data_IF_910858489249
#
_entry.id   IF_910858489249
#
_cell.length_a   1.000
_cell.length_b   1.000
_cell.length_c   1.000
_cell.angle_alpha   90.00
_cell.angle_beta   90.00
_cell.angle_gamma   90.00
#
_symmetry.space_group_name_H-M   'P 1'
#
loop_
_entity.id
_entity.type
_entity.pdbx_description
1 polymer ?
#
# COMPACT_ATOMS: atom_id res chain seq x y z
N UNK A 1 -40.45 -12.28 -15.75
CA UNK A 1 -41.05 -12.58 -14.53
C UNK A 1 -39.75 -12.10 -13.24
N UNK A 2 -39.03 -10.95 -12.69
CA UNK A 2 -37.48 -11.24 -12.06
C UNK A 2 -37.98 -11.39 -10.88
N UNK A 3 -37.26 -12.10 -10.35
CA UNK A 3 -37.83 -12.69 -8.85
C UNK A 3 -36.68 -11.44 -8.20
N UNK A 4 -37.74 -10.09 -7.25
CA UNK A 4 -37.00 -9.59 -6.32
C UNK A 4 -35.79 -10.70 -5.55
N UNK A 5 -34.75 -9.94 -5.47
CA UNK A 5 -33.72 -10.06 -4.71
C UNK A 5 -34.02 -10.26 -3.04
N UNK A 6 -34.44 -11.38 -2.42
CA UNK A 6 -34.78 -11.53 -0.83
C UNK A 6 -33.92 -11.52 -0.03
N UNK A 7 -32.73 -10.95 -0.50
CA UNK A 7 -31.58 -10.94 0.43
C UNK A 7 -30.94 -9.41 0.42
N UNK A 8 -31.58 -8.71 1.27
CA UNK A 8 -30.80 -7.36 0.32
C UNK A 8 -30.07 -6.94 1.40
N UNK A 9 -29.40 -7.73 2.39
CA UNK A 9 -28.61 -7.73 3.45
C UNK A 9 -26.99 -7.93 2.52
N UNK A 10 -27.01 -8.31 1.32
CA UNK A 10 -25.97 -8.14 0.68
C UNK A 10 -25.63 -7.65 -0.57
N UNK A 11 -26.72 -6.79 -0.60
CA UNK A 11 -26.58 -5.37 -1.46
C UNK A 11 -25.21 -4.43 -1.47
N UNK A 12 -25.26 -4.29 -0.63
CA UNK A 12 -24.68 -3.14 0.22
C UNK A 12 -23.12 -3.72 0.19
N UNK A 13 -22.10 -3.62 0.00
CA UNK A 13 -20.53 -3.48 0.59
C UNK A 13 -20.31 -1.74 1.13
N UNK A 14 -19.47 -1.82 2.08
CA UNK A 14 -19.02 -0.43 2.57
C UNK A 14 -17.49 -0.95 2.29
N UNK A 15 -16.54 -0.30 1.71
CA UNK A 15 -15.32 -0.34 2.07
C UNK A 15 -15.04 1.56 2.73
N UNK A 16 -14.60 1.20 3.86
CA UNK A 16 -14.21 2.31 4.86
C UNK A 16 -12.61 2.66 4.72
N UNK A 17 -12.19 4.02 3.87
CA UNK A 17 -10.89 4.83 3.91
C UNK A 17 -11.22 5.58 5.37
N UNK A 18 -10.13 5.47 6.10
CA UNK A 18 -10.09 5.77 7.07
C UNK A 18 -9.39 7.31 7.07
N UNK A 19 -9.67 8.08 7.43
CA UNK A 19 -8.88 9.85 6.91
C UNK A 19 -9.22 10.07 8.44
N UNK A 20 -8.03 10.26 9.18
CA UNK A 20 -7.76 11.06 9.78
C UNK A 20 -6.69 12.25 9.88
N UNK A 21 -6.69 13.32 10.64
CA UNK A 21 -5.46 14.56 10.51
C UNK A 21 -4.56 14.12 9.82
N UNK A 22 -3.92 13.32 9.90
CA UNK A 22 -2.64 12.78 9.30
C UNK A 22 -2.42 11.58 8.70
N UNK A 23 -3.37 10.78 8.38
CA UNK A 23 -3.24 9.60 7.73
C UNK A 23 -4.24 9.06 6.98
N UNK A 24 -3.97 8.56 5.70
CA UNK A 24 -4.24 8.08 4.02
C UNK A 24 -4.38 6.56 4.65
N UNK A 25 -5.41 6.19 5.21
CA UNK A 25 -5.32 4.24 5.07
C UNK A 25 -6.54 3.92 4.25
N UNK A 26 -5.97 2.87 3.81
CA UNK A 26 -7.06 1.48 2.93
C UNK A 26 -7.51 0.48 3.89
N UNK A 27 -7.07 0.22 4.97
CA UNK A 27 -7.56 -0.26 5.94
C UNK A 27 -7.37 -0.14 7.35
N UNK A 28 -8.30 -0.64 7.85
CA UNK A 28 -8.71 -0.04 9.38
C UNK A 28 -7.77 -0.78 10.64
N UNK A 29 -6.73 -0.16 11.26
CA UNK A 29 -5.76 -0.53 12.07
C UNK A 29 -5.39 -1.69 12.98
N UNK A 30 -6.93 -2.41 12.67
CA UNK A 30 -7.30 -3.40 13.38
C UNK A 30 -7.60 -4.61 12.94
N UNK A 31 -6.68 -5.46 12.86
CA UNK A 31 -6.32 -6.69 12.39
C UNK A 31 -7.03 -7.63 13.90
N UNK A 32 -7.96 -7.05 14.22
CA UNK A 32 -8.62 -8.54 14.89
C UNK A 32 -8.41 -9.70 14.29
N UNK A 33 -7.82 -10.65 14.37
CA UNK A 33 -7.23 -11.81 14.43
C UNK A 33 -8.16 -12.57 12.91
N UNK A 34 -8.50 -11.91 11.72
CA UNK A 34 -8.75 -12.12 10.68
C UNK A 34 -7.82 -13.34 10.06
N UNK A 35 -8.65 -14.20 9.27
CA UNK A 35 -7.56 -15.19 8.84
C UNK A 35 -7.08 -14.54 8.05
N UNK A 36 -5.38 -14.23 7.72
CA UNK A 36 -4.90 -13.76 6.99
C UNK A 36 -4.68 -14.57 5.64
N UNK A 37 -5.16 -14.13 4.86
CA UNK A 37 -5.31 -15.16 3.13
C UNK A 37 -4.03 -15.17 2.39
N UNK A 38 -2.99 -14.67 2.99
CA UNK A 38 -1.34 -14.25 2.56
C UNK A 38 -1.32 -13.54 1.76
N UNK A 39 0.24 -12.90 1.92
CA UNK A 39 0.04 -11.46 0.86
C UNK A 39 0.20 -11.72 -1.19
N UNK A 40 0.33 -10.40 -1.13
CA UNK A 40 1.10 -10.34 -3.22
C UNK A 40 2.28 -9.63 -3.04
N UNK A 41 2.60 -10.47 -4.22
CA UNK A 41 4.43 -10.27 -4.42
C UNK A 41 4.49 -10.82 -6.01
N UNK A 42 6.22 -10.44 -6.17
CA UNK A 42 6.48 -10.70 -7.64
C UNK A 42 6.78 -11.55 -7.95
N UNK A 43 7.00 -12.47 -6.45
CA UNK A 43 7.60 -13.88 -7.04
C UNK A 43 9.45 -13.48 -7.44
N UNK A 44 9.98 -14.46 -8.00
CA UNK A 44 11.05 -14.11 -8.57
C UNK A 44 11.53 -12.64 -9.56
N UNK A 45 10.38 -11.88 -9.69
CA UNK A 45 10.75 -10.49 -10.51
C UNK A 45 10.48 -9.35 -9.84
N UNK A 46 11.12 -8.19 -10.51
CA UNK A 46 11.23 -6.88 -9.35
C UNK A 46 10.05 -6.17 -10.56
N UNK A 47 9.41 -5.53 -9.83
CA UNK A 47 8.12 -4.33 -10.42
C UNK A 47 7.31 -3.84 -9.19
N UNK A 48 6.72 -3.23 -9.31
CA UNK A 48 6.02 -2.54 -8.11
C UNK A 48 4.85 -2.81 -7.51
N UNK A 49 4.77 -3.25 -6.64
CA UNK A 49 3.03 -3.45 -6.15
C UNK A 49 2.80 -2.40 -4.76
N UNK A 50 1.27 -2.15 -4.95
CA UNK A 50 0.90 -0.81 -4.50
C UNK A 50 -0.78 -1.05 -4.68
N UNK A 51 -1.20 0.96 -3.97
CA UNK A 51 -2.40 0.55 -4.12
C UNK A 51 -2.18 2.69 -4.67
N UNK A 52 -3.48 3.00 -5.44
CA UNK A 52 -3.98 3.99 -5.39
C UNK A 52 -4.63 4.44 -4.43
N UNK A 53 -4.85 6.02 -3.84
CA UNK A 53 -5.15 6.24 -3.20
C UNK A 53 -5.74 7.89 -3.50
N UNK A 54 -6.98 8.20 -3.25
CA UNK A 54 -7.55 9.65 -3.85
C UNK A 54 -7.28 10.39 -2.45
N UNK A 55 -6.58 11.84 -2.75
CA UNK A 55 -6.51 12.71 -2.07
C UNK A 55 -7.00 13.93 -2.04
N UNK A 56 -8.02 14.47 -1.05
CA UNK A 56 -9.06 15.03 -1.28
C UNK A 56 -8.68 16.31 -0.64
N UNK A 57 -7.73 16.33 -0.11
CA UNK A 57 -7.16 17.82 0.93
C UNK A 57 -5.60 17.64 0.25
N UNK A 58 -5.00 19.58 -0.31
CA UNK A 58 -3.67 19.01 -0.08
C UNK A 58 -2.63 19.13 1.33
N UNK A 59 -1.87 18.31 1.29
CA UNK A 59 -1.32 17.04 2.06
C UNK A 59 0.13 17.26 2.11
N UNK A 60 1.23 17.18 2.92
CA UNK A 60 2.38 16.98 3.31
C UNK A 60 2.60 15.35 3.45
N UNK A 61 2.70 14.49 2.63
CA UNK A 61 3.26 13.03 3.41
C UNK A 61 4.94 12.88 3.78
N UNK A 62 5.01 12.79 4.82
CA UNK A 62 6.42 12.57 5.61
C UNK A 62 6.62 10.86 5.68
N UNK A 63 5.50 9.93 5.57
CA UNK A 63 6.32 8.51 5.72
C UNK A 63 5.17 7.63 4.73
N UNK A 64 5.52 6.48 4.92
CA UNK A 64 4.52 5.53 4.41
C UNK A 64 4.62 4.35 5.37
N UNK A 65 3.27 3.83 5.79
CA UNK A 65 3.58 2.19 6.63
C UNK A 65 2.68 1.47 5.98
N UNK A 66 3.15 0.23 5.60
CA UNK A 66 2.67 -0.64 5.45
C UNK A 66 2.96 -2.28 5.72
N UNK A 67 2.03 -3.38 6.00
CA UNK A 67 1.88 -4.72 6.45
C UNK A 67 3.02 -5.59 5.15
N UNK A 68 4.79 -6.12 5.59
CA UNK A 68 5.63 -7.24 4.58
C UNK A 68 4.83 -8.35 5.59
N UNK A 69 4.24 -9.45 4.74
CA UNK A 69 3.96 -10.42 5.20
C UNK A 69 5.22 -11.52 5.69
N UNK A 70 5.82 -11.54 4.27
CA UNK A 70 7.09 -12.00 3.73
C UNK A 70 8.28 -11.84 2.86
N UNK A 71 9.49 -11.37 3.30
CA UNK A 71 10.65 -11.21 2.97
C UNK A 71 11.76 -12.03 3.03
N UNK A 72 12.56 -12.05 1.74
CA UNK A 72 14.58 -12.51 2.43
C UNK A 72 15.04 -12.08 3.22
N UNK A 73 15.86 -12.06 4.03
CA UNK A 73 16.59 -10.96 4.89
C UNK A 73 18.18 -10.80 3.42
N UNK A 74 18.22 -9.63 3.80
CA UNK A 74 18.87 -8.82 3.22
C UNK A 74 18.32 -8.30 1.66
N UNK A 75 17.07 -8.58 1.50
CA UNK A 75 16.68 -8.02 0.05
C UNK A 75 16.55 -6.86 0.26
N UNK A 76 16.75 -5.69 -0.57
CA UNK A 76 16.40 -4.24 -0.57
C UNK A 76 15.04 -4.48 -1.59
N UNK A 77 14.63 -3.11 -1.00
CA UNK A 77 13.20 -2.79 -1.47
C UNK A 77 13.03 -0.90 -1.15
N UNK A 78 12.36 0.02 -1.66
CA UNK A 78 11.93 1.05 -1.79
C UNK A 78 10.47 1.34 -1.49
N UNK A 79 9.69 2.88 -1.66
CA UNK A 79 8.88 3.15 -1.86
C UNK A 79 8.66 4.13 -2.63
N UNK A 80 7.83 4.50 -3.63
CA UNK A 80 7.50 5.22 -4.36
C UNK A 80 5.96 5.87 -5.04
N UNK A 81 6.12 7.09 -4.63
CA UNK A 81 4.90 7.72 -5.17
C UNK A 81 4.62 8.53 -6.44
N UNK A 82 3.37 8.16 -7.21
CA UNK A 82 3.56 8.04 -8.26
C UNK A 82 2.17 9.53 -8.14
N UNK A 83 1.82 10.12 -9.56
CA UNK A 83 0.89 10.99 -9.97
C UNK A 83 0.47 9.47 -10.76
N UNK A 84 -1.10 10.00 -10.65
CA UNK A 84 -2.04 8.88 -11.94
C UNK A 84 -2.60 10.10 -13.32
N UNK A 85 -2.32 9.33 -14.43
CA UNK A 85 -3.20 9.63 -15.37
C UNK A 85 -3.45 9.11 -16.39
N UNK A 86 -4.90 8.94 -16.84
CA UNK A 86 -5.25 7.80 -17.62
C UNK A 86 -5.79 6.75 -16.80
N UNK A 87 -5.66 7.12 -15.60
CA UNK A 87 -5.80 6.00 -14.59
C UNK A 87 -4.68 4.96 -14.20
N UNK A 88 -3.58 5.28 -14.73
CA UNK A 88 -2.08 4.44 -14.50
C UNK A 88 -1.29 5.25 -13.85
N UNK A 89 -0.27 4.76 -13.44
CA UNK A 89 0.45 5.90 -12.81
C UNK A 89 1.60 6.51 -13.55
N UNK A 90 2.21 7.09 -13.39
CA UNK A 90 2.85 8.58 -14.32
C UNK A 90 4.36 8.76 -13.81
N UNK A 91 3.93 9.96 -12.99
CA UNK A 91 4.91 10.03 -12.80
C UNK A 91 5.55 10.18 -11.66
N UNK A 92 6.71 9.81 -11.45
CA UNK A 92 7.25 9.59 -9.88
C UNK A 92 7.49 10.54 -9.33
N UNK A 93 6.86 11.41 -8.17
CA UNK A 93 6.67 12.56 -7.37
C UNK A 93 7.66 12.52 -6.08
N UNK A 94 8.02 11.62 -5.61
CA UNK A 94 8.98 10.99 -4.49
C UNK A 94 9.43 9.99 -3.85
N UNK A 95 9.52 8.96 -2.81
CA UNK A 95 9.79 7.97 -2.82
C UNK A 95 10.79 7.94 -1.28
N UNK A 96 11.15 6.76 -0.42
CA UNK A 96 12.42 6.37 0.11
C UNK A 96 13.45 6.21 -0.07
N UNK A 97 14.24 6.40 0.86
CA UNK A 97 15.74 5.54 0.61
C UNK A 97 15.55 4.07 0.78
N UNK A 98 16.37 3.07 -0.25
CA UNK A 98 16.96 1.84 -0.20
C UNK A 98 16.25 1.44 1.56
N UNK A 99 15.89 0.11 1.94
CA UNK A 99 15.54 -0.24 2.59
C UNK A 99 15.69 -1.52 2.75
N UNK A 100 16.96 -2.12 3.70
CA UNK A 100 17.09 -3.42 3.24
C UNK A 100 16.55 -4.12 4.44
N UNK A 101 15.75 -5.86 3.78
CA UNK A 101 15.03 -6.43 5.37
C UNK A 101 16.34 -6.76 6.55
N UNK A 102 15.49 -6.28 7.85
CA UNK A 102 16.12 -7.20 8.75
C UNK A 102 15.54 -8.32 8.95
N UNK A 103 16.42 -9.59 10.23
CA UNK A 103 15.58 -10.07 10.29
C UNK A 103 14.35 -10.21 11.17
N UNK A 104 14.05 -9.10 11.70
CA UNK A 104 12.47 -8.95 12.57
C UNK A 104 11.77 -8.77 11.40
N UNK A 105 11.81 -8.73 10.28
CA UNK A 105 11.15 -7.98 9.01
C UNK A 105 10.34 -9.57 8.23
N UNK A 106 11.23 -10.69 8.82
CA UNK A 106 10.76 -12.27 7.91
C UNK A 106 9.80 -13.05 8.09
N UNK A 107 8.97 -12.57 9.31
CA UNK A 107 7.72 -13.06 9.43
C UNK A 107 6.70 -12.73 9.67
N UNK A 108 6.92 -11.62 8.92
CA UNK A 108 5.26 -10.73 9.20
C UNK A 108 5.68 -9.32 10.27
N UNK A 109 5.67 -7.95 9.29
CA UNK A 109 5.72 -7.00 10.09
C UNK A 109 5.07 -5.76 9.77
N UNK A 110 5.04 -5.03 10.85
CA UNK A 110 4.60 -3.36 10.00
C UNK A 110 5.31 -2.59 9.98
N UNK A 111 5.55 -2.30 8.44
CA UNK A 111 7.26 -1.34 8.72
C UNK A 111 6.72 -0.13 7.96
N UNK A 112 6.88 1.19 8.70
CA UNK A 112 7.04 2.84 8.54
C UNK A 112 8.65 3.14 7.77
N UNK A 113 8.25 3.53 6.79
CA UNK A 113 9.68 4.01 6.13
C UNK A 113 9.32 5.55 6.17
N UNK A 114 10.29 6.82 6.41
CA UNK A 114 10.58 8.01 5.92
C UNK A 114 10.32 8.13 4.79
N UNK A 115 9.85 8.77 3.91
CA UNK A 115 10.26 9.62 2.50
C UNK A 115 11.28 10.64 2.90
N UNK A 116 12.21 10.66 2.00
CA UNK A 116 13.54 11.54 1.87
C UNK A 116 12.97 12.70 2.02
N UNK A 117 12.45 12.92 1.85
CA UNK A 117 11.68 14.89 1.84
C UNK A 117 10.09 14.51 2.35
N UNK A 118 9.85 15.80 2.09
CA UNK A 118 7.95 15.59 2.31
C UNK A 118 7.75 15.68 1.12
N UNK A 119 6.50 15.17 0.69
CA UNK A 119 5.84 15.04 -0.81
C UNK A 119 4.54 15.68 -0.47
N UNK A 120 4.48 16.95 -0.68
CA UNK A 120 3.62 18.08 -1.13
C UNK A 120 2.42 17.62 -2.14
N UNK A 121 1.32 16.89 -1.93
CA UNK A 121 0.50 16.64 -2.66
C UNK A 121 -0.93 17.35 -2.80
N UNK A 122 -1.63 17.37 -4.11
CA UNK A 122 -2.72 18.12 -3.78
C UNK A 122 -3.86 17.84 -4.23
N UNK A 123 -4.93 17.47 -4.11
CA UNK A 123 -6.44 16.65 -4.45
C UNK A 123 -6.33 16.19 -5.51
N UNK A 124 -5.91 14.51 -5.80
CA UNK A 124 -6.01 14.07 -7.30
C UNK A 124 -5.82 12.76 -6.83
N UNK A 125 -5.49 11.52 -7.36
CA UNK A 125 -5.23 10.44 -7.40
C UNK A 125 -3.50 9.92 -7.15
N UNK A 126 -3.18 8.88 -6.50
CA UNK A 126 -1.84 9.02 -6.61
C UNK A 126 -1.57 7.16 -6.37
N UNK A 127 -0.71 6.91 -6.76
CA UNK A 127 -0.23 5.65 -7.13
C UNK A 127 1.24 5.42 -5.78
N UNK A 128 0.77 4.64 -4.75
CA UNK A 128 1.90 4.45 -3.93
C UNK A 128 1.99 3.26 -3.93
N UNK A 129 3.77 2.67 -4.31
CA UNK A 129 3.87 1.21 -4.11
C UNK A 129 5.59 1.11 -3.92
N UNK A 130 5.52 -0.23 -3.34
CA UNK A 130 6.97 -1.05 -2.90
C UNK A 130 7.20 -1.16 -4.04
N UNK A 131 8.78 -0.87 -4.26
CA UNK A 131 9.69 -0.91 -5.54
C UNK A 131 10.36 -2.23 -4.51
N UNK A 132 10.14 -3.69 -5.69
CA UNK A 132 10.97 -4.84 -5.32
C UNK A 132 12.37 -4.77 -6.36
N UNK A 133 13.00 -4.67 -5.51
CA UNK A 133 14.64 -4.42 -6.53
C UNK A 133 15.75 -5.48 -6.70
N UNK A 134 15.18 -6.53 -5.56
CA UNK A 134 15.70 -8.23 -5.59
C UNK A 134 15.18 -9.35 -6.55
N UNK A 135 15.38 -10.31 -7.28
CA UNK A 135 14.52 -11.55 -7.43
C UNK A 135 14.27 -12.17 -6.28
N UNK A 136 14.19 -12.18 -5.43
CA UNK A 136 13.35 -12.72 -4.60
C UNK A 136 11.65 -12.02 -4.13
N UNK A 137 11.19 -12.70 -3.71
CA UNK A 137 9.67 -12.55 -3.84
C UNK A 137 9.92 -11.33 -2.20
N UNK A 138 9.27 -10.22 -2.52
CA UNK A 138 8.65 -9.25 -1.00
C UNK A 138 6.70 -9.57 -1.58
N UNK A 139 6.48 -9.90 -0.39
CA UNK A 139 4.87 -10.22 -0.27
C UNK A 139 4.43 -9.06 0.77
N UNK A 140 3.45 -8.28 0.19
CA UNK A 140 2.60 -7.42 1.05
C UNK A 140 1.31 -8.00 1.46
N UNK A 141 1.08 -7.44 2.40
CA UNK A 141 -1.03 -7.92 3.19
C UNK A 141 -1.29 -6.59 2.93
#
# INVERSE_FOLDING_TARGET
MTDPDSNTSNDTTYSFVYVDDSTYARDETFFAAATYLGGFGFNANTGYLGHMFDIIQASSLTSVSFFLDAATLGDVMSVEVFTVSGGEPSLVIGGTGNYTISADDTGGAFITLPFLSAINVIPGQYFVAVNQQSQNNITLG
#
